data_IF_530079251474
#
_entry.id   IF_530079251474
#
_cell.length_a   1.000
_cell.length_b   1.000
_cell.length_c   1.000
_cell.angle_alpha   90.00
_cell.angle_beta   90.00
_cell.angle_gamma   90.00
#
_symmetry.space_group_name_H-M   'P 1'
#
loop_
_entity.id
_entity.type
_entity.pdbx_description
1 polymer ?
#
# COMPACT_ATOMS: atom_id res chain seq x y z
N UNK A 1 -16.05 -32.24 -37.79
CA UNK A 1 -17.78 -31.35 -37.33
C UNK A 1 -17.17 -30.08 -36.47
N UNK A 2 -17.19 -29.05 -36.53
CA UNK A 2 -16.81 -27.42 -36.43
C UNK A 2 -17.47 -27.39 -34.66
N UNK A 3 -16.84 -27.19 -33.57
CA UNK A 3 -17.77 -26.85 -32.58
C UNK A 3 -18.17 -25.62 -32.54
N UNK A 4 -19.72 -25.76 -31.99
CA UNK A 4 -20.47 -24.03 -31.77
C UNK A 4 -20.08 -23.74 -31.04
N UNK A 5 -19.72 -22.19 -30.58
CA UNK A 5 -19.96 -21.58 -29.81
C UNK A 5 -20.91 -21.15 -29.41
N UNK A 6 -21.34 -22.12 -28.18
CA UNK A 6 -22.83 -21.86 -27.45
C UNK A 6 -22.78 -20.67 -26.78
N UNK A 7 -24.23 -19.55 -27.05
CA UNK A 7 -24.53 -18.80 -25.99
C UNK A 7 -23.86 -17.75 -25.43
N UNK A 8 -23.11 -16.66 -26.22
CA UNK A 8 -23.24 -15.01 -25.72
C UNK A 8 -24.90 -14.97 -25.50
N UNK A 9 -25.62 -15.63 -24.28
CA UNK A 9 -26.61 -15.63 -23.88
C UNK A 9 -26.87 -14.18 -23.19
N UNK A 10 -28.18 -13.37 -22.67
CA UNK A 10 -28.27 -12.58 -22.14
C UNK A 10 -27.69 -10.72 -22.20
N UNK A 11 -26.28 -11.04 -22.40
CA UNK A 11 -25.07 -9.86 -22.40
C UNK A 11 -24.25 -9.78 -24.15
N UNK A 12 -25.10 -10.44 -24.70
CA UNK A 12 -24.91 -10.08 -26.08
C UNK A 12 -24.90 -8.87 -26.91
N UNK A 13 -26.26 -8.34 -26.13
CA UNK A 13 -26.81 -6.96 -26.60
C UNK A 13 -26.06 -5.62 -26.21
N UNK A 14 -24.95 -6.29 -25.14
CA UNK A 14 -24.40 -4.87 -23.91
C UNK A 14 -22.37 -5.24 -24.33
N UNK A 15 -22.36 -6.30 -24.92
CA UNK A 15 -20.72 -6.80 -25.58
C UNK A 15 -20.54 -5.78 -26.94
N UNK A 16 -21.57 -6.27 -27.53
CA UNK A 16 -22.54 -5.57 -29.00
C UNK A 16 -22.23 -4.41 -29.76
N UNK A 17 -21.99 -3.35 -28.26
CA UNK A 17 -22.08 -1.64 -28.73
C UNK A 17 -20.73 -1.10 -29.13
N UNK A 18 -20.74 -0.13 -29.47
CA UNK A 18 -19.53 0.95 -29.85
C UNK A 18 -18.88 1.52 -28.60
N UNK A 19 -17.79 0.85 -28.54
CA UNK A 19 -16.43 1.06 -27.74
C UNK A 19 -16.33 2.36 -27.47
N UNK A 20 -16.97 3.68 -26.86
CA UNK A 20 -16.23 4.90 -26.72
C UNK A 20 -14.83 4.86 -25.92
N UNK A 21 -14.65 4.05 -24.78
CA UNK A 21 -13.19 4.17 -24.39
C UNK A 21 -13.03 2.74 -24.78
N UNK A 22 -11.43 2.94 -24.64
CA UNK A 22 -10.57 1.89 -25.11
C UNK A 22 -9.95 1.04 -23.73
N UNK A 23 -9.82 1.37 -22.57
CA UNK A 23 -9.37 1.28 -21.15
C UNK A 23 -10.99 2.24 -20.31
N UNK A 24 -11.33 2.00 -19.42
CA UNK A 24 -12.37 2.17 -18.42
C UNK A 24 -11.49 2.10 -17.61
N UNK A 25 -10.89 1.04 -16.85
CA UNK A 25 -10.23 0.80 -15.78
C UNK A 25 -9.35 2.28 -15.40
N UNK A 26 -8.59 2.76 -16.49
CA UNK A 26 -7.84 4.09 -15.79
C UNK A 26 -8.70 5.19 -15.52
N UNK A 27 -10.08 4.91 -15.44
CA UNK A 27 -10.70 6.03 -15.06
C UNK A 27 -11.26 5.97 -13.69
N UNK A 28 -10.91 4.65 -12.87
CA UNK A 28 -11.41 4.61 -11.71
C UNK A 28 -10.09 5.31 -10.62
N UNK A 29 -10.84 5.62 -9.64
CA UNK A 29 -10.56 6.12 -8.02
C UNK A 29 -9.22 5.40 -7.76
N UNK A 30 -9.14 3.89 -8.04
CA UNK A 30 -8.40 3.19 -7.52
C UNK A 30 -7.20 3.23 -8.60
N UNK A 31 -7.50 3.78 -9.88
CA UNK A 31 -6.05 3.05 -10.42
C UNK A 31 -5.06 4.20 -10.42
N UNK A 32 -3.86 3.50 -10.35
CA UNK A 32 -2.67 4.28 -10.82
C UNK A 32 -1.95 4.52 -11.68
N UNK A 33 -1.47 5.65 -11.98
CA UNK A 33 -0.45 5.94 -13.37
C UNK A 33 0.44 5.67 -13.02
N UNK A 34 1.63 5.19 -13.69
CA UNK A 34 2.69 5.29 -13.75
C UNK A 34 3.92 6.49 -14.06
N UNK A 35 3.02 7.48 -14.58
CA UNK A 35 3.33 8.60 -14.76
C UNK A 35 2.75 9.75 -13.81
N UNK A 36 2.91 10.55 -13.22
CA UNK A 36 2.43 12.14 -12.78
C UNK A 36 2.70 13.01 -13.31
N UNK A 37 2.02 13.69 -14.26
CA UNK A 37 2.98 14.91 -14.93
C UNK A 37 2.45 16.14 -14.20
N UNK A 38 3.56 17.01 -14.21
CA UNK A 38 3.64 18.56 -13.85
C UNK A 38 4.40 17.77 -11.70
N UNK A 39 4.25 16.81 -11.66
CA UNK A 39 4.79 16.41 -10.37
C UNK A 39 5.84 16.05 -9.90
N UNK A 40 7.05 16.07 -10.63
CA UNK A 40 8.41 15.61 -10.51
C UNK A 40 8.94 16.60 -9.08
N UNK A 41 9.12 17.82 -9.46
CA UNK A 41 9.67 18.40 -8.07
C UNK A 41 9.12 18.10 -7.12
N UNK A 42 7.96 17.73 -6.49
CA UNK A 42 6.98 17.17 -5.32
C UNK A 42 8.07 15.32 -4.81
N UNK A 43 7.68 15.17 -6.10
CA UNK A 43 8.41 13.46 -5.99
C UNK A 43 9.72 13.47 -5.92
N UNK A 44 10.77 14.31 -6.29
CA UNK A 44 11.97 14.48 -6.22
C UNK A 44 12.10 14.30 -4.72
N UNK A 45 11.46 15.67 -4.48
CA UNK A 45 11.57 15.97 -2.84
C UNK A 45 11.14 15.10 -1.95
N UNK A 46 10.00 14.74 -1.67
CA UNK A 46 9.23 12.94 -0.89
C UNK A 46 11.05 12.02 -1.23
N UNK A 47 10.69 11.73 -2.43
CA UNK A 47 12.09 10.53 -2.45
C UNK A 47 13.41 10.95 -1.56
N UNK A 48 13.76 12.51 -1.85
CA UNK A 48 15.62 12.61 -1.66
C UNK A 48 15.56 12.70 0.35
N UNK A 49 13.97 12.62 0.54
CA UNK A 49 13.58 12.59 2.48
C UNK A 49 13.79 10.89 2.73
N UNK A 50 13.26 10.90 1.84
CA UNK A 50 13.06 8.95 2.04
C UNK A 50 14.34 8.08 2.06
N UNK A 51 15.10 8.62 0.88
CA UNK A 51 16.38 7.79 0.43
C UNK A 51 17.15 7.57 1.47
N UNK A 52 17.47 7.78 2.77
CA UNK A 52 18.34 7.31 3.73
C UNK A 52 17.69 6.38 4.02
N UNK A 53 16.32 5.34 3.97
CA UNK A 53 15.79 4.64 4.73
C UNK A 53 16.02 2.98 3.67
N UNK A 54 16.76 3.63 2.18
CA UNK A 54 17.63 2.52 1.48
C UNK A 54 18.59 1.71 2.00
N UNK A 55 19.17 2.87 3.03
CA UNK A 55 20.77 2.74 3.95
C UNK A 55 20.42 2.11 5.30
N UNK A 56 19.37 1.38 5.44
CA UNK A 56 18.72 1.38 6.74
C UNK A 56 18.53 2.66 7.89
N UNK A 57 19.01 3.79 7.21
CA UNK A 57 18.63 4.99 8.10
C UNK A 57 17.64 5.30 8.49
N UNK A 58 16.97 6.04 9.88
CA UNK A 58 15.90 6.63 9.72
C UNK A 58 15.67 7.83 8.88
N UNK A 59 14.83 8.03 8.05
CA UNK A 59 14.33 9.21 6.96
C UNK A 59 13.32 10.33 8.14
N UNK A 60 13.37 11.54 7.76
CA UNK A 60 12.81 12.66 8.57
C UNK A 60 11.69 12.38 7.61
N UNK A 61 10.14 12.53 9.23
CA UNK A 61 9.12 12.55 9.20
C UNK A 61 8.40 13.82 7.74
N UNK A 62 7.78 13.51 6.97
CA UNK A 62 7.08 14.20 6.45
C UNK A 62 5.97 14.46 6.62
N UNK A 63 5.03 15.99 6.11
CA UNK A 63 4.30 16.54 6.37
C UNK A 63 3.57 17.23 5.37
N UNK A 64 2.87 16.11 4.23
CA UNK A 64 2.22 16.82 3.25
C UNK A 64 1.08 17.41 2.88
N UNK A 65 0.86 18.52 3.15
CA UNK A 65 -0.14 19.74 3.08
C UNK A 65 -1.43 20.55 1.39
N UNK A 66 -2.39 20.38 1.61
CA UNK A 66 -2.96 21.17 0.18
C UNK A 66 -4.17 20.53 -0.51
N UNK A 67 -5.18 21.69 -1.11
CA UNK A 67 -6.43 21.15 -1.31
C UNK A 67 -6.62 19.63 -2.07
N UNK A 68 -7.87 19.47 -1.92
CA UNK A 68 -8.62 17.87 -1.93
C UNK A 68 -8.16 17.96 -3.88
N UNK A 69 -7.99 16.97 -3.81
CA UNK A 69 -7.80 16.80 -5.72
C UNK A 69 -6.35 16.90 -6.05
N UNK A 70 -5.33 17.24 -5.60
CA UNK A 70 -3.93 17.89 -6.09
C UNK A 70 -3.40 16.99 -6.37
N UNK A 71 -3.73 15.45 -5.86
CA UNK A 71 -2.98 14.23 -6.06
C UNK A 71 -1.75 13.76 -5.06
N UNK A 72 -2.17 14.68 -4.00
CA UNK A 72 -0.68 14.00 -2.63
C UNK A 72 -0.75 13.02 -2.33
N UNK A 73 -1.80 12.12 -2.38
CA UNK A 73 -2.11 10.71 -2.22
C UNK A 73 -1.44 9.98 -3.48
N UNK A 74 -1.59 10.60 -4.73
CA UNK A 74 -1.00 9.45 -5.40
C UNK A 74 0.54 9.87 -5.58
N UNK A 75 0.92 10.62 -5.20
CA UNK A 75 2.41 11.09 -5.28
C UNK A 75 3.05 10.41 -3.87
N UNK A 76 2.70 10.46 -3.23
CA UNK A 76 3.16 9.18 -1.63
C UNK A 76 3.31 8.05 -1.95
N UNK A 77 1.76 7.53 -2.74
CA UNK A 77 1.83 5.99 -2.97
C UNK A 77 2.85 5.92 -4.21
N UNK A 78 2.98 6.46 -5.10
CA UNK A 78 3.91 6.69 -6.22
C UNK A 78 5.36 6.22 -5.58
N UNK A 79 5.80 7.41 -4.87
CA UNK A 79 6.99 7.17 -4.41
C UNK A 79 7.20 6.20 -2.99
N UNK A 80 6.50 5.80 -2.44
CA UNK A 80 6.08 4.56 -1.92
C UNK A 80 6.72 3.49 -2.41
N UNK A 81 5.85 2.78 -3.19
CA UNK A 81 6.21 1.84 -4.39
C UNK A 81 7.41 1.96 -5.05
N UNK A 82 7.78 3.27 -5.75
CA UNK A 82 9.51 3.04 -5.98
C UNK A 82 10.22 2.70 -5.30
N UNK A 83 10.18 3.10 -4.11
CA UNK A 83 10.67 3.01 -2.72
C UNK A 83 11.28 1.60 -2.45
N UNK A 84 10.06 0.90 -2.60
CA UNK A 84 9.59 -0.68 -2.28
C UNK A 84 10.74 -1.69 -3.12
N UNK A 85 10.28 -0.55 -4.64
CA UNK A 85 11.34 -1.63 -5.31
C UNK A 85 12.53 -1.33 -5.32
N UNK A 86 13.19 -0.06 -5.36
CA UNK A 86 14.81 0.08 -5.29
C UNK A 86 14.98 -0.99 -4.05
N UNK A 87 14.36 -0.64 -2.87
CA UNK A 87 14.99 -1.51 -1.29
C UNK A 87 15.34 -3.10 -1.96
N UNK A 88 14.03 -3.94 -2.99
CA UNK A 88 14.34 -4.91 -3.68
C UNK A 88 15.49 -4.73 -4.32
N UNK A 89 15.58 -4.28 -4.88
CA UNK A 89 16.95 -4.22 -5.90
C UNK A 89 18.35 -3.85 -5.12
N UNK A 90 18.65 -3.50 -4.08
CA UNK A 90 19.79 -2.92 -3.49
C UNK A 90 19.42 -3.82 -2.10
N UNK A 91 18.49 -5.17 -1.88
CA UNK A 91 18.82 -6.27 -1.05
C UNK A 91 18.36 -5.46 0.59
N UNK A 92 18.01 -4.24 0.78
CA UNK A 92 18.05 -3.63 2.00
C UNK A 92 15.78 -3.99 2.59
N UNK A 93 15.91 -3.56 3.90
CA UNK A 93 14.39 -3.96 4.11
C UNK A 93 13.69 -2.72 4.02
N UNK A 94 13.44 -2.00 3.40
CA UNK A 94 12.34 -1.13 3.45
C UNK A 94 11.10 -1.69 3.01
N UNK A 95 9.93 -1.52 3.78
CA UNK A 95 8.42 -1.45 3.74
C UNK A 95 7.46 -0.43 3.69
N UNK A 96 6.98 -0.34 3.13
CA UNK A 96 6.08 1.36 3.09
C UNK A 96 4.43 0.64 3.75
N UNK A 97 4.06 1.11 4.36
CA UNK A 97 2.56 0.91 4.47
C UNK A 97 1.44 2.05 5.19
N UNK A 98 0.55 1.81 3.88
CA UNK A 98 -0.38 2.79 3.59
C UNK A 98 -1.84 2.65 4.83
N UNK A 99 -1.86 3.48 5.50
CA UNK A 99 -2.97 3.57 6.14
C UNK A 99 -3.99 4.97 5.93
N UNK A 100 -5.49 4.39 5.50
CA UNK A 100 -6.74 5.14 5.54
C UNK A 100 -7.11 5.60 6.81
N UNK A 101 -6.82 6.82 7.22
CA UNK A 101 -7.37 7.18 9.03
C UNK A 101 -8.19 7.77 8.77
N UNK A 102 -9.19 8.56 7.50
CA UNK A 102 -10.73 8.65 7.22
C UNK A 102 -11.29 6.88 7.71
N UNK A 103 -10.98 5.60 7.49
CA UNK A 103 -11.66 4.29 7.46
C UNK A 103 -11.09 3.95 8.78
N UNK A 104 -10.11 3.98 9.23
CA UNK A 104 -9.22 3.30 10.67
C UNK A 104 -8.82 5.27 11.69
N UNK A 105 -9.45 5.24 12.14
CA UNK A 105 -9.85 6.24 12.81
C UNK A 105 -9.41 6.10 14.82
N UNK A 106 -9.35 4.75 15.00
CA UNK A 106 -9.06 4.53 16.58
C UNK A 106 -7.31 4.28 16.61
N UNK A 107 -7.05 4.56 17.63
CA UNK A 107 -4.75 4.09 17.50
C UNK A 107 -4.97 2.81 18.15
N UNK A 108 -6.30 2.11 18.57
CA UNK A 108 -6.32 0.80 18.52
C UNK A 108 -5.47 -0.03 17.05
N UNK A 109 -6.55 0.57 16.19
CA UNK A 109 -7.10 -0.25 15.04
C UNK A 109 -5.40 0.35 14.36
N UNK A 110 -5.12 1.72 14.39
CA UNK A 110 -4.24 2.26 13.82
C UNK A 110 -2.75 1.06 13.97
N UNK A 111 -2.48 0.78 15.48
CA UNK A 111 -1.33 0.07 15.65
C UNK A 111 -1.94 -1.18 15.06
N UNK A 112 -3.30 -1.81 14.94
CA UNK A 112 -3.45 -3.64 14.95
C UNK A 112 -2.71 -3.67 13.26
N UNK A 113 -3.23 -2.65 12.20
CA UNK A 113 -3.25 -2.60 11.01
C UNK A 113 -1.95 -2.48 10.49
N UNK A 114 -1.15 -1.56 11.49
CA UNK A 114 0.53 -1.78 11.00
C UNK A 114 1.26 -2.93 11.51
N UNK A 115 0.54 -3.69 12.36
CA UNK A 115 1.23 -5.15 12.99
C UNK A 115 0.59 -6.07 11.74
N UNK A 116 -0.57 -6.02 11.16
CA UNK A 116 -0.93 -7.11 10.24
C UNK A 116 -0.56 -6.96 9.19
N UNK A 117 0.14 -5.51 8.39
CA UNK A 117 0.92 -5.13 7.21
C UNK A 117 2.24 -5.98 7.31
N UNK A 118 2.82 -5.94 9.09
CA UNK A 118 3.94 -6.33 8.97
C UNK A 118 4.19 -7.74 8.61
N UNK A 119 3.17 -8.59 9.14
CA UNK A 119 2.96 -9.90 9.72
C UNK A 119 2.50 -10.86 8.17
N UNK A 120 2.26 -10.22 6.77
CA UNK A 120 2.02 -10.55 5.79
C UNK A 120 0.61 -11.39 5.88
N UNK A 121 -0.12 -11.28 4.33
CA UNK A 121 -1.68 -11.93 4.41
C UNK A 121 -0.95 -13.38 3.99
N UNK A 122 -0.05 -13.34 3.89
CA UNK A 122 0.13 -15.27 2.69
C UNK A 122 1.22 -15.65 4.01
N UNK A 123 0.95 -16.52 4.71
CA UNK A 123 1.60 -17.83 4.82
C UNK A 123 1.14 -17.93 6.13
N UNK A 124 0.08 -18.74 6.53
CA UNK A 124 -0.42 -19.54 7.48
C UNK A 124 0.04 -21.11 6.90
N UNK A 125 1.37 -20.79 8.02
CA UNK A 125 1.95 -22.23 8.71
C UNK A 125 2.11 -22.46 9.94
N UNK A 126 0.94 -23.44 10.34
CA UNK A 126 0.75 -23.76 11.65
C UNK A 126 1.54 -23.74 12.52
N UNK A 127 3.00 -23.88 13.16
CA UNK A 127 4.23 -24.17 13.62
C UNK A 127 4.36 -23.10 14.42
N UNK A 128 4.34 -21.84 13.56
CA UNK A 128 4.98 -20.57 14.25
C UNK A 128 3.64 -19.76 14.93
N UNK A 129 3.65 -20.06 16.11
CA UNK A 129 2.58 -18.80 16.86
C UNK A 129 3.48 -17.24 17.06
N UNK A 130 3.03 -16.39 16.02
CA UNK A 130 3.11 -15.15 15.67
C UNK A 130 1.50 -14.96 16.32
N UNK A 131 1.84 -13.66 17.57
CA UNK A 131 0.99 -13.03 18.20
C UNK A 131 0.44 -12.01 17.36
N UNK A 132 -0.86 -12.46 16.32
CA UNK A 132 -1.29 -11.53 15.68
C UNK A 132 -2.69 -10.92 16.58
N UNK A 133 -1.86 -9.56 16.49
CA UNK A 133 -2.90 -8.59 17.22
C UNK A 133 -4.06 -8.67 16.83
N UNK A 134 -5.39 -9.17 17.52
CA UNK A 134 -6.68 -8.87 17.44
C UNK A 134 -7.21 -7.65 17.26
N UNK A 135 -8.36 -7.63 16.36
CA UNK A 135 -9.10 -6.89 16.16
C UNK A 135 -9.28 -5.53 17.31
N UNK A 136 -9.81 -6.24 18.11
CA UNK A 136 -10.34 -6.01 19.81
C UNK A 136 -9.80 -6.90 20.30
N UNK A 137 -9.88 -5.95 22.00
CA UNK A 137 -9.85 -6.90 23.33
C UNK A 137 -8.69 -6.77 24.04
N UNK A 138 -7.10 -6.64 23.47
CA UNK A 138 -6.23 -6.30 23.63
C UNK A 138 -6.40 -5.21 24.51
N UNK A 139 -5.24 -5.00 25.57
CA UNK A 139 -4.80 -3.13 26.30
C UNK A 139 -3.97 -2.78 25.05
N UNK A 140 -4.13 -1.48 24.64
CA UNK A 140 -3.27 -0.82 23.74
C UNK A 140 -1.98 -0.68 23.98
N UNK A 141 -1.45 -0.73 25.20
CA UNK A 141 -0.20 -1.21 25.72
C UNK A 141 0.36 -2.79 25.50
N UNK A 142 -0.36 -3.19 25.46
CA UNK A 142 -0.14 -4.59 24.98
C UNK A 142 0.13 -4.39 23.24
N UNK A 143 -0.70 -4.09 22.77
CA UNK A 143 -0.97 -4.21 21.24
C UNK A 143 0.38 -3.27 20.89
N UNK A 144 0.42 -2.13 21.49
CA UNK A 144 1.91 -1.53 21.58
C UNK A 144 3.24 -2.16 21.81
N UNK A 145 3.00 -3.14 22.42
CA UNK A 145 4.67 -3.65 23.15
C UNK A 145 4.82 -4.71 21.73
N UNK A 146 3.65 -5.56 21.80
CA UNK A 146 3.44 -6.56 20.21
C UNK A 146 4.12 -6.19 19.17
N UNK A 147 3.56 -5.26 18.64
CA UNK A 147 4.26 -4.20 17.37
C UNK A 147 5.62 -3.91 17.65
N UNK A 148 5.93 -3.50 18.53
CA UNK A 148 7.39 -3.32 18.86
C UNK A 148 8.40 -4.38 18.14
N UNK A 149 7.85 -4.90 19.98
CA UNK A 149 8.62 -6.78 19.57
C UNK A 149 8.65 -7.34 17.63
N UNK A 150 7.30 -7.24 17.47
CA UNK A 150 7.46 -7.94 15.74
C UNK A 150 8.40 -6.47 14.83
N UNK A 151 8.33 -5.70 15.27
CA UNK A 151 9.39 -4.51 14.16
C UNK A 151 10.77 -4.85 14.52
N UNK A 152 11.29 -5.03 16.09
CA UNK A 152 12.33 -5.04 16.30
C UNK A 152 12.88 -6.75 15.75
N UNK A 153 12.22 -7.56 15.45
CA UNK A 153 11.95 -9.08 15.05
C UNK A 153 11.99 -9.14 13.38
N UNK A 154 11.74 -8.13 12.56
CA UNK A 154 11.77 -8.28 11.31
C UNK A 154 12.92 -7.31 10.59
N UNK A 155 13.15 -6.22 11.93
CA UNK A 155 14.52 -5.45 10.79
C UNK A 155 14.30 -4.41 10.32
N UNK A 156 15.17 -3.92 9.75
CA UNK A 156 14.95 -2.55 8.27
C UNK A 156 14.30 -1.57 9.04
N UNK A 157 13.54 -0.90 7.77
CA UNK A 157 12.98 0.61 8.22
C UNK A 157 11.16 0.50 7.43
N UNK A 158 10.81 0.61 8.36
CA UNK A 158 9.26 0.65 7.86
C UNK A 158 8.93 2.07 7.80
N UNK A 159 8.13 2.62 6.73
CA UNK A 159 7.50 3.84 6.55
C UNK A 159 6.32 3.70 6.95
N UNK A 160 5.63 4.64 7.47
CA UNK A 160 4.20 4.59 7.27
C UNK A 160 3.27 6.10 6.94
#
# INVERSE_FOLDING_TARGET
MPDTPESVGLFKKYLSGNKIFKNREVLRHSYRPQILPHRRPQIDQVASILAPSLKNETPSNILIYGKTGTGKTAVVRYVGTELENASTHMGTSCRVVHLNCEVIDTQYRVLAQISKSLSGDDEVSSDKVRSIIPMTGWPTDQVYQELKNQLESTGGVLVI
#
